data_IF_814575194112
#
_entry.id   IF_814575194112
#
_cell.length_a   1.000
_cell.length_b   1.000
_cell.length_c   1.000
_cell.angle_alpha   90.00
_cell.angle_beta   90.00
_cell.angle_gamma   90.00
#
_symmetry.space_group_name_H-M   'P 1'
#
loop_
_entity.id
_entity.type
_entity.pdbx_description
1 polymer ?
#
# COMPACT_ATOMS: atom_id res chain seq x y z
N UNK A 1 -11.64 13.91 14.89
CA UNK A 1 -10.79 15.21 15.22
C UNK A 1 -9.44 15.48 14.75
N UNK A 2 -8.85 16.17 14.45
CA UNK A 2 -7.35 16.07 14.42
C UNK A 2 -6.67 16.77 15.65
N UNK A 3 -5.51 15.79 16.03
CA UNK A 3 -4.88 16.32 17.52
C UNK A 3 -3.45 17.40 16.82
N UNK A 4 -3.40 17.39 15.94
CA UNK A 4 -2.09 17.83 14.89
C UNK A 4 -2.57 19.13 13.58
N UNK A 5 -1.92 19.85 13.56
CA UNK A 5 -2.31 20.49 12.27
C UNK A 5 -1.05 21.49 12.30
N UNK A 6 -0.48 21.46 11.12
CA UNK A 6 0.69 22.25 11.15
C UNK A 6 0.29 23.55 10.11
N UNK A 7 1.26 24.33 10.16
CA UNK A 7 0.88 25.74 9.29
C UNK A 7 0.64 25.91 8.08
N UNK A 8 0.83 24.73 7.33
CA UNK A 8 0.65 24.91 5.76
C UNK A 8 -0.73 23.68 5.86
N UNK A 9 -1.97 23.00 7.25
CA UNK A 9 -2.83 22.55 6.53
C UNK A 9 -2.53 20.85 6.26
N UNK A 10 -1.37 20.52 7.18
CA UNK A 10 -1.18 19.26 7.06
C UNK A 10 -1.49 18.39 8.45
N UNK A 11 -2.43 17.57 8.83
CA UNK A 11 -3.49 16.91 9.89
C UNK A 11 -2.64 15.41 9.42
N UNK A 12 -2.16 15.40 11.11
CA UNK A 12 -1.11 14.43 11.56
C UNK A 12 -2.33 13.82 12.69
N UNK A 13 -2.09 12.29 12.57
CA UNK A 13 -2.90 11.87 14.04
C UNK A 13 -4.30 12.05 13.63
N UNK A 14 -5.00 12.19 12.68
CA UNK A 14 -6.35 12.32 12.30
C UNK A 14 -7.51 11.31 12.13
N UNK A 15 -8.67 11.30 12.12
CA UNK A 15 -9.77 10.27 12.17
C UNK A 15 -10.67 10.41 11.10
N UNK A 16 -10.74 9.20 9.77
CA UNK A 16 -11.63 9.04 9.02
C UNK A 16 -12.62 8.17 9.69
N UNK A 17 -14.19 9.13 9.32
CA UNK A 17 -15.38 8.98 9.88
C UNK A 17 -14.77 8.40 11.82
N UNK A 18 -14.19 8.81 12.61
CA UNK A 18 -13.69 8.58 13.48
C UNK A 18 -13.16 7.20 13.78
N UNK A 19 -12.56 6.14 13.00
CA UNK A 19 -12.00 5.13 13.52
C UNK A 19 -10.96 4.92 12.42
N UNK A 20 -10.82 5.27 11.82
CA UNK A 20 -9.30 4.84 11.10
C UNK A 20 -8.25 5.81 11.15
N UNK A 21 -7.15 5.83 11.98
CA UNK A 21 -6.28 6.90 12.09
C UNK A 21 -5.44 7.37 10.37
N UNK A 22 -5.42 8.12 10.53
CA UNK A 22 -4.27 8.45 9.38
C UNK A 22 -3.88 10.01 9.20
N UNK A 23 -2.55 10.16 8.13
CA UNK A 23 -1.95 11.01 7.97
C UNK A 23 -2.66 11.65 6.82
N UNK A 24 -3.04 13.47 6.43
CA UNK A 24 -3.37 13.56 5.75
C UNK A 24 -2.84 14.97 5.05
N UNK A 25 -2.19 15.49 3.72
CA UNK A 25 -1.43 16.76 3.18
C UNK A 25 -2.62 16.90 2.34
N UNK A 26 -3.38 18.00 2.38
CA UNK A 26 -4.24 18.52 1.32
C UNK A 26 -4.13 19.51 1.23
N UNK A 27 -3.69 19.86 -0.01
CA UNK A 27 -3.33 21.38 -0.18
C UNK A 27 -4.46 21.83 -1.04
N UNK A 28 -5.22 23.07 -1.16
CA UNK A 28 -5.95 23.72 -2.13
C UNK A 28 -5.88 23.88 -3.21
N UNK A 29 -7.33 23.65 -3.88
CA UNK A 29 -7.35 23.29 -5.02
C UNK A 29 -6.82 22.15 -5.67
N UNK A 30 -6.43 21.22 -5.33
CA UNK A 30 -6.38 19.73 -5.93
C UNK A 30 -6.93 19.48 -6.84
N UNK A 31 -6.46 19.01 -7.70
CA UNK A 31 -7.35 18.31 -8.66
C UNK A 31 -7.26 16.82 -8.67
N UNK A 32 -6.06 16.19 -7.93
CA UNK A 32 -5.80 14.55 -7.92
C UNK A 32 -5.53 14.39 -6.87
N UNK A 33 -5.46 12.85 -5.70
CA UNK A 33 -5.45 13.15 -4.54
C UNK A 33 -4.72 11.45 -4.59
N UNK A 34 -3.70 10.89 -3.92
CA UNK A 34 -2.91 9.49 -3.59
C UNK A 34 -3.17 8.96 -2.40
N UNK A 35 -4.06 8.03 -2.30
CA UNK A 35 -4.69 7.07 -1.37
C UNK A 35 -3.51 5.99 -1.03
N UNK A 36 -2.66 6.17 0.06
CA UNK A 36 -0.90 5.49 0.34
C UNK A 36 -1.62 4.36 1.55
N UNK A 37 -1.06 3.18 1.02
CA UNK A 37 -1.62 2.04 1.64
C UNK A 37 0.42 1.54 2.31
N UNK A 38 0.74 1.56 3.25
CA UNK A 38 1.80 1.10 3.83
C UNK A 38 2.26 -0.37 4.03
N UNK A 39 3.66 -0.28 4.57
CA UNK A 39 4.11 -1.61 4.41
C UNK A 39 3.63 -2.64 5.40
N UNK A 40 4.03 -3.77 5.58
CA UNK A 40 3.76 -4.69 6.43
C UNK A 40 4.30 -3.95 8.02
N UNK A 41 4.41 -3.63 8.95
CA UNK A 41 4.90 -3.17 10.65
C UNK A 41 5.23 -1.86 10.32
N UNK A 42 4.79 -1.14 8.87
CA UNK A 42 4.80 0.09 9.08
C UNK A 42 3.59 0.55 9.67
N UNK A 43 3.15 2.40 8.98
CA UNK A 43 2.12 3.12 9.84
C UNK A 43 1.99 4.05 8.59
N UNK A 44 0.51 4.82 8.81
CA UNK A 44 0.24 5.96 8.26
C UNK A 44 1.42 7.32 7.83
N UNK A 45 2.38 7.17 8.69
CA UNK A 45 2.97 8.31 8.63
C UNK A 45 4.79 8.10 7.71
N UNK A 46 4.47 6.98 7.17
CA UNK A 46 5.53 6.65 5.90
C UNK A 46 5.16 8.11 4.81
N UNK A 47 4.12 8.21 4.75
CA UNK A 47 3.37 9.30 3.63
C UNK A 47 4.14 10.84 3.78
N UNK A 48 4.76 10.86 4.65
CA UNK A 48 5.44 11.78 5.37
C UNK A 48 6.82 12.03 3.93
N UNK A 49 6.94 11.79 3.45
CA UNK A 49 8.47 10.98 2.76
C UNK A 49 7.69 11.23 1.18
N UNK A 50 6.77 11.50 0.77
CA UNK A 50 5.88 12.37 -0.41
C UNK A 50 5.44 13.47 -0.40
N UNK A 51 4.82 13.88 0.76
CA UNK A 51 3.86 14.90 0.79
C UNK A 51 4.29 16.45 0.67
N UNK A 52 5.73 16.43 0.74
CA UNK A 52 6.03 18.25 0.63
C UNK A 52 6.23 18.14 -1.24
N UNK A 53 6.68 16.95 -2.01
CA UNK A 53 6.79 17.64 -3.41
C UNK A 53 4.98 17.54 -3.86
N UNK A 54 4.68 16.58 -3.62
CA UNK A 54 3.47 15.94 -3.73
C UNK A 54 1.83 17.32 -3.36
N UNK A 55 2.25 17.88 -2.67
CA UNK A 55 1.92 19.63 -1.94
C UNK A 55 2.04 20.06 -3.27
N UNK A 56 3.56 20.71 -3.11
CA UNK A 56 3.46 22.18 -4.21
C UNK A 56 3.25 21.83 -5.22
N UNK A 57 3.27 20.85 -5.65
CA UNK A 57 2.35 20.40 -7.19
C UNK A 57 0.53 20.35 -7.14
N UNK A 58 0.15 20.46 -6.33
CA UNK A 58 -1.18 20.22 -5.78
C UNK A 58 -1.86 19.44 -5.90
N UNK A 59 -1.37 18.11 -5.32
CA UNK A 59 -1.14 16.83 -5.05
C UNK A 59 -1.52 16.28 -3.85
N UNK A 60 -2.92 16.43 -3.43
CA UNK A 60 -3.03 15.86 -2.28
C UNK A 60 -2.85 13.93 -1.72
N UNK A 61 -2.30 14.27 -0.22
CA UNK A 61 -1.98 12.87 -0.24
C UNK A 61 -2.77 12.04 1.28
N UNK A 62 -3.25 10.98 1.24
CA UNK A 62 -4.08 10.13 2.26
C UNK A 62 -3.10 8.81 3.06
N UNK A 63 -2.84 9.02 3.56
CA UNK A 63 -2.86 7.57 4.23
C UNK A 63 -2.93 6.87 5.26
N UNK A 64 -3.25 5.78 5.65
CA UNK A 64 -4.10 5.17 6.92
C UNK A 64 -3.74 4.22 7.72
N UNK A 65 -3.98 4.16 8.53
CA UNK A 65 -3.03 3.04 9.49
C UNK A 65 -3.69 1.55 9.34
N UNK A 66 -3.01 0.16 8.89
CA UNK A 66 -3.31 -0.90 8.72
C UNK A 66 -4.17 -1.58 9.90
N UNK A 67 -5.37 -2.35 10.25
CA UNK A 67 -5.32 -3.05 11.57
C UNK A 67 -4.23 -3.71 12.50
N UNK A 68 -4.24 -3.11 13.21
CA UNK A 68 -3.13 -3.03 14.26
C UNK A 68 -2.15 -2.20 14.10
N UNK A 69 -1.74 -1.77 13.04
CA UNK A 69 -0.42 -0.45 13.15
C UNK A 69 -0.68 0.33 13.20
N UNK A 70 0.32 1.34 13.61
CA UNK A 70 0.35 2.64 14.15
C UNK A 70 -0.24 2.61 15.64
N UNK A 71 -1.48 4.22 14.82
CA UNK A 71 -2.31 3.74 16.31
C UNK A 71 -3.28 3.34 16.45
N UNK A 72 -3.77 2.32 15.39
CA UNK A 72 -4.72 1.66 15.52
C UNK A 72 -4.74 0.90 16.48
N UNK A 73 -5.81 -0.03 17.34
CA UNK A 73 -5.69 -1.01 18.71
C UNK A 73 -6.10 -1.85 18.02
N UNK A 74 -6.43 -2.18 17.23
CA UNK A 74 -6.99 -3.63 16.23
C UNK A 74 -6.46 -4.69 17.01
N UNK A 75 -6.67 -5.65 17.68
CA UNK A 75 -5.93 -6.96 17.61
C UNK A 75 -5.27 -7.80 16.94
N UNK A 76 -4.46 -8.41 16.12
CA UNK A 76 -3.55 -8.85 15.49
C UNK A 76 -4.74 -10.36 15.35
N UNK A 77 -5.01 -10.63 16.30
CA UNK A 77 -5.82 -11.88 16.17
C UNK A 77 -6.65 -11.35 14.94
N UNK A 78 -7.82 -10.63 14.51
CA UNK A 78 -8.07 -10.16 13.63
C UNK A 78 -7.83 -9.75 12.69
N UNK A 79 -6.49 -9.10 12.76
CA UNK A 79 -5.78 -8.85 11.23
C UNK A 79 -5.82 -9.72 10.43
N UNK A 80 -6.19 -9.52 9.11
CA UNK A 80 -6.52 -10.41 7.77
C UNK A 80 -6.84 -9.44 6.47
N UNK A 81 -6.86 -9.78 5.34
CA UNK A 81 -6.82 -9.51 4.13
C UNK A 81 -8.45 -8.55 3.97
N UNK A 82 -9.20 -9.22 4.57
CA UNK A 82 -10.48 -8.69 4.72
C UNK A 82 -11.06 -7.44 5.54
N UNK A 83 -10.63 -7.13 6.53
CA UNK A 83 -10.25 -6.31 7.49
C UNK A 83 -9.33 -5.00 6.41
N UNK A 84 -8.19 -5.49 6.27
CA UNK A 84 -7.71 -4.59 5.43
C UNK A 84 -8.26 -3.90 4.49
N UNK A 85 -8.82 -4.77 3.54
CA UNK A 85 -9.76 -4.24 2.47
C UNK A 85 -11.07 -3.37 3.05
N UNK A 86 -11.55 -3.78 3.70
CA UNK A 86 -12.87 -2.65 4.34
C UNK A 86 -11.79 -1.61 4.36
N UNK A 87 -10.52 -1.47 5.70
CA UNK A 87 -10.37 0.01 5.84
C UNK A 87 -10.00 0.71 4.69
N UNK A 88 -9.46 0.20 3.54
CA UNK A 88 -8.99 0.84 2.04
C UNK A 88 -10.50 1.43 1.29
N UNK A 89 -11.52 0.34 1.66
CA UNK A 89 -12.95 0.93 0.60
C UNK A 89 -13.14 2.25 1.74
N UNK A 90 -13.11 1.98 3.40
CA UNK A 90 -13.80 3.28 3.97
C UNK A 90 -13.21 4.51 3.90
N UNK A 91 -11.63 4.14 3.48
CA UNK A 91 -10.70 5.38 3.40
C UNK A 91 -11.31 6.13 1.55
N UNK A 92 -11.75 4.91 0.67
CA UNK A 92 -12.19 5.22 -0.75
C UNK A 92 -13.03 6.42 -0.70
N UNK A 93 -14.22 5.61 -0.26
CA UNK A 93 -15.18 5.81 0.62
C UNK A 93 -15.67 7.29 0.55
N UNK A 94 -14.87 8.05 1.70
CA UNK A 94 -14.13 8.79 2.39
C UNK A 94 -14.19 10.08 1.69
N UNK A 95 -12.88 9.51 0.79
CA UNK A 95 -12.32 10.46 -0.61
C UNK A 95 -13.29 11.20 -1.17
N UNK A 96 -13.93 10.01 -2.05
CA UNK A 96 -15.13 10.50 -2.67
C UNK A 96 -16.19 11.35 -1.74
N UNK A 97 -16.64 11.11 -0.71
CA UNK A 97 -17.37 11.48 -0.42
C UNK A 97 -17.41 13.66 -0.21
N UNK A 98 -15.92 13.63 0.53
CA UNK A 98 -15.44 14.69 1.13
C UNK A 98 -14.47 15.84 -0.48
N UNK A 99 -13.86 15.03 -1.10
CA UNK A 99 -13.73 15.41 -2.67
C UNK A 99 -14.16 14.90 -3.79
N UNK A 100 -15.93 15.08 -4.47
CA UNK A 100 -16.19 14.21 -5.17
C UNK A 100 -15.49 14.60 -6.64
N UNK A 101 -14.79 15.32 -6.82
CA UNK A 101 -14.77 15.80 -7.83
C UNK A 101 -12.89 15.82 -8.52
N UNK A 102 -12.45 15.44 -7.32
CA UNK A 102 -10.83 14.95 -7.28
C UNK A 102 -10.60 13.30 -8.39
N UNK A 103 -9.35 13.51 -9.03
CA UNK A 103 -9.21 12.17 -9.76
C UNK A 103 -8.36 11.40 -8.27
N UNK A 104 -8.83 10.33 -8.04
CA UNK A 104 -8.50 9.04 -6.99
C UNK A 104 -7.34 8.50 -7.51
N UNK A 105 -5.89 8.39 -7.44
CA UNK A 105 -4.61 7.54 -7.46
C UNK A 105 -4.56 7.11 -6.56
N UNK A 106 -3.93 5.53 -6.27
CA UNK A 106 -3.59 4.54 -5.29
C UNK A 106 -2.06 4.45 -5.55
N UNK A 107 -1.40 4.59 -4.29
CA UNK A 107 0.02 4.07 -4.28
C UNK A 107 0.14 3.23 -3.01
N UNK A 108 0.82 2.21 -3.53
CA UNK A 108 0.51 0.75 -2.40
C UNK A 108 2.24 0.89 -2.26
N UNK A 109 2.65 0.58 -1.31
CA UNK A 109 4.03 0.01 -0.94
C UNK A 109 3.96 -1.51 -0.46
N UNK A 110 5.07 -2.67 -1.30
CA UNK A 110 5.27 -3.62 -0.52
C UNK A 110 3.86 -4.18 -0.37
N UNK A 111 3.65 -4.68 1.28
CA UNK A 111 2.38 -5.38 1.45
C UNK A 111 0.86 -4.43 0.90
N UNK A 112 1.32 -2.88 0.86
CA UNK A 112 0.40 -2.11 0.65
C UNK A 112 0.02 -2.59 -1.00
N UNK A 113 0.85 -2.68 -1.71
CA UNK A 113 0.50 -2.95 -2.77
C UNK A 113 -0.05 -4.55 -3.31
N UNK A 114 0.58 -5.13 -2.23
CA UNK A 114 -0.65 -6.38 -2.64
C UNK A 114 -2.03 -6.48 -2.00
N UNK A 115 -2.37 -5.20 -1.16
CA UNK A 115 -3.68 -4.91 -0.78
C UNK A 115 -4.95 -4.55 -1.71
N UNK A 116 -3.67 -3.07 -3.04
CA UNK A 116 -4.01 -2.81 -3.85
C UNK A 116 -4.33 -3.44 -4.97
N UNK A 117 -3.84 -4.64 -5.34
CA UNK A 117 -4.07 -5.81 -6.20
C UNK A 117 -5.14 -6.54 -5.47
N UNK A 118 -5.52 -7.12 -4.33
CA UNK A 118 -6.53 -7.66 -4.39
C UNK A 118 -7.77 -7.15 -4.53
N UNK A 119 -7.85 -5.64 -3.87
CA UNK A 119 -8.58 -4.68 -4.08
C UNK A 119 -9.23 -4.53 -5.55
N UNK A 120 -8.32 -4.63 -6.60
CA UNK A 120 -8.56 -4.54 -8.36
C UNK A 120 -9.05 -5.63 -8.36
N UNK A 121 -8.91 -7.11 -8.26
CA UNK A 121 -8.83 -8.61 -8.54
C UNK A 121 -11.03 -7.98 -8.02
N UNK A 122 -11.47 -7.94 -6.89
CA UNK A 122 -12.54 -8.03 -6.28
C UNK A 122 -13.33 -6.98 -6.96
N UNK A 123 -12.87 -5.95 -7.04
CA UNK A 123 -13.85 -4.69 -7.57
C UNK A 123 -13.48 -4.08 -9.07
N UNK A 124 -14.67 -4.14 -10.00
CA UNK A 124 -14.12 -3.50 -11.16
C UNK A 124 -13.77 -1.75 -11.31
N UNK A 125 -13.84 -0.94 -10.23
CA UNK A 125 -13.74 -0.02 -10.09
C UNK A 125 -12.82 0.89 -10.53
N UNK A 126 -12.67 1.85 -11.73
CA UNK A 126 -11.40 2.12 -12.15
C UNK A 126 -10.80 3.34 -11.23
N UNK A 127 -9.31 4.07 -10.89
CA UNK A 127 -8.64 4.40 -10.52
C UNK A 127 -8.01 5.38 -11.26
N UNK A 128 -7.64 6.60 -11.25
CA UNK A 128 -7.03 7.62 -12.63
C UNK A 128 -5.20 6.52 -12.56
N UNK A 129 -4.95 6.53 -11.55
CA UNK A 129 -3.60 5.39 -11.84
C UNK A 129 -3.19 4.80 -10.66
N UNK A 130 -3.12 3.38 -10.70
CA UNK A 130 -2.43 2.37 -9.80
C UNK A 130 -1.00 1.98 -9.88
N UNK A 131 -0.24 2.62 -8.54
CA UNK A 131 1.51 2.86 -8.27
C UNK A 131 1.70 1.63 -7.39
N UNK A 132 2.43 0.84 -7.76
CA UNK A 132 3.27 -0.44 -7.14
C UNK A 132 4.64 0.40 -6.59
N UNK A 133 5.28 -0.20 -5.72
CA UNK A 133 5.99 0.31 -5.29
C UNK A 133 6.60 -0.97 -4.43
N UNK A 134 7.74 -2.02 -4.74
CA UNK A 134 8.06 -3.37 -4.34
C UNK A 134 7.24 -3.70 -3.90
N UNK A 135 6.50 -3.99 -5.14
CA UNK A 135 5.02 -5.26 -4.31
C UNK A 135 5.65 -6.32 -4.31
N UNK A 136 4.69 -6.69 -2.92
CA UNK A 136 4.76 -7.93 -2.10
C UNK A 136 4.03 -9.13 -3.11
N UNK A 137 3.96 -9.38 -4.66
CA UNK A 137 3.01 -10.37 -5.28
C UNK A 137 2.76 -11.24 -5.00
N UNK A 138 3.77 -12.07 -4.32
CA UNK A 138 3.78 -13.61 -4.09
C UNK A 138 4.25 -13.65 -1.86
N UNK A 139 2.65 -13.17 -1.81
CA UNK A 139 2.64 -12.88 -0.29
C UNK A 139 3.03 -14.70 0.66
N UNK A 140 3.15 -15.62 0.36
CA UNK A 140 2.85 -16.90 0.72
C UNK A 140 4.54 -16.98 0.63
N UNK A 141 4.94 -17.05 -0.38
CA UNK A 141 6.40 -17.41 -1.20
C UNK A 141 7.31 -16.31 -0.20
N UNK A 142 7.20 -15.37 0.14
CA UNK A 142 7.94 -14.33 0.90
C UNK A 142 7.54 -14.78 2.45
N UNK A 143 6.57 -15.04 3.11
CA UNK A 143 6.43 -15.35 4.45
C UNK A 143 6.70 -16.86 4.34
N UNK A 144 7.16 -17.55 3.34
CA UNK A 144 7.78 -19.26 3.55
C UNK A 144 9.28 -18.91 3.58
N UNK A 145 9.56 -18.24 3.06
CA UNK A 145 11.68 -18.04 2.07
C UNK A 145 11.73 -17.35 3.56
N UNK A 146 11.50 -15.80 3.72
CA UNK A 146 12.20 -14.81 4.56
C UNK A 146 11.63 -15.31 6.13
N UNK A 147 10.89 -16.03 6.17
CA UNK A 147 10.25 -16.10 7.55
C UNK A 147 10.07 -17.22 8.46
N UNK A 148 10.43 -18.32 7.28
CA UNK A 148 10.15 -20.01 7.64
C UNK A 148 8.86 -20.12 8.23
N UNK A 149 7.88 -19.82 7.64
CA UNK A 149 6.81 -19.40 8.09
C UNK A 149 5.94 -20.41 6.81
N UNK A 150 5.55 -21.41 7.51
CA UNK A 150 4.62 -22.63 6.99
C UNK A 150 3.17 -23.27 8.21
N UNK A 151 2.66 -23.41 7.08
CA UNK A 151 1.36 -23.95 7.84
C UNK A 151 1.60 -25.10 9.37
N UNK A 152 2.65 -25.59 9.09
CA UNK A 152 3.46 -26.65 10.11
C UNK A 152 3.62 -25.69 11.49
N UNK A 153 4.45 -24.94 10.78
CA UNK A 153 5.20 -23.82 11.95
C UNK A 153 4.04 -23.69 12.94
N UNK A 154 2.45 -23.41 12.67
CA UNK A 154 1.39 -23.33 13.57
C UNK A 154 0.86 -24.51 14.20
N UNK A 155 1.50 -25.46 14.12
CA UNK A 155 1.71 -26.72 15.39
C UNK A 155 1.90 -26.80 16.80
N UNK A 156 2.88 -25.55 16.74
CA UNK A 156 3.68 -25.48 17.93
C UNK A 156 3.60 -24.29 18.15
N UNK A 157 3.35 -22.74 17.28
CA UNK A 157 3.36 -22.21 18.14
C UNK A 157 2.20 -20.70 17.46
N UNK A 158 2.00 -20.41 18.36
CA UNK A 158 0.56 -19.72 18.31
C UNK A 158 0.21 -18.28 17.22
N UNK A 159 1.60 -17.35 17.02
CA UNK A 159 1.92 -16.44 15.86
C UNK A 159 3.20 -16.44 16.05
N UNK A 160 3.21 -16.23 14.47
CA UNK A 160 4.92 -15.45 14.27
C UNK A 160 4.84 -14.34 14.43
N UNK A 161 6.28 -13.65 15.12
CA UNK A 161 6.32 -12.45 15.03
C UNK A 161 6.92 -11.90 13.99
N UNK A 162 6.91 -10.81 13.10
CA UNK A 162 7.12 -9.84 12.12
C UNK A 162 7.59 -8.71 12.57
N UNK A 163 8.81 -8.01 12.14
CA UNK A 163 9.51 -6.59 12.20
C UNK A 163 9.32 -6.36 14.01
N UNK A 164 9.47 -7.34 14.87
CA UNK A 164 9.01 -7.10 16.44
C UNK A 164 7.88 -6.57 17.00
N UNK A 165 6.78 -6.35 16.11
CA UNK A 165 5.74 -5.84 15.88
C UNK A 165 4.78 -6.72 16.00
N UNK A 166 4.61 -7.11 14.39
CA UNK A 166 3.57 -7.88 14.47
C UNK A 166 3.01 -9.50 14.19
N UNK A 167 1.99 -9.15 14.69
CA UNK A 167 1.98 -10.80 15.54
C UNK A 167 0.87 -11.36 14.48
N UNK A 168 1.38 -12.31 13.44
CA UNK A 168 0.88 -13.17 12.41
C UNK A 168 0.47 -14.29 12.95
N UNK A 169 -1.15 -14.34 12.84
CA UNK A 169 -1.47 -15.51 13.29
C UNK A 169 -1.97 -16.70 12.59
N UNK A 170 -2.59 -17.77 12.81
CA UNK A 170 -2.63 -18.76 11.76
C UNK A 170 -3.60 -19.07 10.45
N UNK A 171 -4.87 -17.74 11.25
CA UNK A 171 -6.16 -17.19 10.38
C UNK A 171 -5.46 -16.51 9.68
N UNK A 172 -4.53 -15.12 10.00
CA UNK A 172 -4.50 -14.41 8.55
C UNK A 172 -3.07 -15.35 7.72
N UNK A 173 -2.50 -16.27 8.20
CA UNK A 173 -1.59 -17.07 7.11
C UNK A 173 -2.77 -17.64 5.99
N UNK A 174 -3.69 -18.11 6.62
CA UNK A 174 -4.30 -18.97 5.63
C UNK A 174 -5.52 -18.21 4.61
N UNK A 175 -5.65 -17.20 5.38
CA UNK A 175 -6.75 -15.95 4.62
C UNK A 175 -5.62 -15.11 3.25
N UNK A 176 -4.12 -15.41 3.73
CA UNK A 176 -3.26 -15.12 2.62
C UNK A 176 -3.32 -15.99 1.89
N UNK A 177 -3.02 -17.23 2.19
CA UNK A 177 -3.25 -18.31 0.91
C UNK A 177 -3.88 -18.55 -0.04
N UNK A 178 -5.39 -18.20 0.89
CA UNK A 178 -6.14 -18.41 -0.47
C UNK A 178 -6.88 -17.33 -1.19
N UNK A 179 -5.96 -16.17 -1.23
CA UNK A 179 -6.13 -14.79 -1.36
C UNK A 179 -4.68 -14.51 -2.24
N UNK A 180 -3.92 -15.70 -2.62
CA UNK A 180 -3.03 -15.05 -3.64
C UNK A 180 -3.61 -14.71 -5.06
N UNK A 181 -3.04 -13.07 -5.54
CA UNK A 181 -3.55 -12.64 -6.24
C UNK A 181 -2.76 -12.76 -7.98
N UNK A 182 -1.89 -13.64 -7.53
CA UNK A 182 -1.00 -14.03 -8.96
C UNK A 182 -1.85 -15.17 -9.28
N UNK A 183 -2.61 -15.75 -9.40
CA UNK A 183 -3.52 -16.79 -9.83
C UNK A 183 -4.91 -15.91 -10.45
N UNK A 184 -5.13 -14.74 -9.95
CA UNK A 184 -6.44 -13.69 -10.54
C UNK A 184 -5.94 -12.93 -11.61
N UNK A 185 -4.97 -12.86 -12.50
CA UNK A 185 -4.58 -11.83 -13.50
C UNK A 185 -5.81 -11.17 -14.33
N UNK A 186 -6.89 -12.07 -14.32
CA UNK A 186 -7.69 -11.70 -15.46
C UNK A 186 -8.64 -10.76 -15.16
N UNK A 187 -8.84 -9.96 -13.71
CA UNK A 187 -9.60 -8.46 -14.04
C UNK A 187 -8.45 -7.25 -13.52
N UNK A 188 -6.97 -6.92 -13.55
CA UNK A 188 -6.56 -6.40 -12.65
C UNK A 188 -6.23 -5.32 -14.49
N UNK A 189 -6.91 -5.34 -15.22
CA UNK A 189 -6.61 -5.04 -16.78
C UNK A 189 -7.80 -3.66 -16.99
N UNK A 190 -8.45 -3.27 -16.30
CA UNK A 190 -9.71 -2.04 -16.23
C UNK A 190 -8.63 -0.87 -15.95
N UNK A 191 -7.41 -1.20 -14.95
CA UNK A 191 -6.66 0.04 -14.68
C UNK A 191 -5.12 0.49 -14.85
N UNK A 192 -4.81 1.29 -15.06
CA UNK A 192 -3.17 2.33 -15.42
C UNK A 192 -2.64 1.82 -14.08
N UNK A 193 -2.01 0.54 -14.43
CA UNK A 193 -0.80 -0.06 -13.21
C UNK A 193 0.15 0.49 -13.69
N UNK A 194 1.30 1.19 -13.05
CA UNK A 194 2.50 1.05 -12.87
C UNK A 194 3.59 0.63 -11.54
N UNK A 195 4.75 0.12 -11.64
CA UNK A 195 5.33 -0.44 -10.66
C UNK A 195 6.82 0.09 -11.08
N UNK A 196 7.58 0.29 -9.52
CA UNK A 196 8.76 0.57 -9.72
C UNK A 196 9.64 -0.25 -8.50
N UNK A 197 10.35 -1.01 -8.69
CA UNK A 197 11.09 -2.07 -7.88
C UNK A 197 12.62 -1.66 -8.23
N UNK A 198 13.30 -2.07 -6.83
CA UNK A 198 14.77 -1.64 -6.69
C UNK A 198 15.62 -3.41 -7.17
N UNK A 199 16.34 -3.45 -8.09
CA UNK A 199 17.67 -4.10 -7.92
C UNK A 199 17.79 -4.63 -7.51
N UNK A 200 18.56 -3.62 -6.27
CA UNK A 200 19.23 -4.89 -5.04
C UNK A 200 18.33 -5.13 -3.84
N UNK A 201 17.09 -5.47 -4.35
CA UNK A 201 15.17 -5.49 -3.23
C UNK A 201 15.89 -6.79 -2.60
N UNK A 202 16.15 -7.10 -1.60
CA UNK A 202 16.50 -8.93 -0.82
C UNK A 202 15.40 -9.08 -0.03
N UNK A 203 14.36 -8.15 -0.08
CA UNK A 203 13.29 -8.74 0.24
C UNK A 203 12.02 -9.43 -0.78
N UNK A 204 12.24 -8.55 -1.79
CA UNK A 204 11.44 -9.44 -2.74
C UNK A 204 12.10 -9.29 -3.93
N UNK A 205 12.22 -10.28 -4.64
CA UNK A 205 13.31 -10.88 -5.83
C UNK A 205 12.94 -10.00 -7.03
N UNK A 206 13.74 -9.06 -7.85
CA UNK A 206 12.76 -8.04 -8.99
C UNK A 206 12.65 -9.19 -10.10
N UNK A 207 13.23 -10.25 -10.23
CA UNK A 207 12.42 -11.25 -11.12
C UNK A 207 11.46 -11.86 -10.92
N UNK A 208 10.47 -11.88 -9.70
CA UNK A 208 9.23 -12.35 -9.59
C UNK A 208 8.40 -11.00 -9.86
N UNK A 209 8.59 -9.67 -9.36
CA UNK A 209 8.25 -8.68 -10.57
C UNK A 209 8.02 -8.50 -11.38
N UNK A 210 9.39 -8.55 -12.29
CA UNK A 210 9.50 -8.63 -13.29
C UNK A 210 8.51 -9.79 -14.01
N UNK A 211 8.19 -10.76 -14.10
CA UNK A 211 7.65 -12.15 -14.53
C UNK A 211 6.39 -11.69 -14.59
N UNK A 212 5.50 -11.25 -13.26
CA UNK A 212 4.15 -10.40 -13.14
C UNK A 212 4.02 -9.23 -14.27
N UNK A 213 4.76 -8.19 -14.05
CA UNK A 213 4.61 -7.23 -15.05
C UNK A 213 4.54 -7.86 -16.48
N UNK A 214 5.68 -8.68 -17.42
CA UNK A 214 5.83 -9.35 -18.29
C UNK A 214 4.20 -9.96 -18.49
N UNK A 215 3.92 -11.11 -17.49
CA UNK A 215 2.42 -11.68 -18.14
C UNK A 215 1.03 -10.68 -17.98
N UNK A 216 1.10 -9.33 -17.76
CA UNK A 216 0.54 -9.07 -17.43
C UNK A 216 0.28 -7.46 -18.08
N UNK A 217 1.64 -7.23 -19.12
CA UNK A 217 2.38 -6.15 -19.74
C UNK A 217 1.37 -4.93 -18.78
N UNK A 218 2.16 -4.45 -17.88
CA UNK A 218 2.09 -3.76 -16.56
C UNK A 218 3.73 -3.05 -16.90
N UNK A 219 3.78 -1.64 -17.23
CA UNK A 219 5.06 -1.02 -17.24
C UNK A 219 6.05 -1.02 -15.56
N UNK A 220 6.99 -2.03 -16.13
CA UNK A 220 7.62 -2.11 -15.05
C UNK A 220 9.04 -0.86 -15.05
N UNK A 221 9.41 0.13 -14.12
CA UNK A 221 10.53 0.76 -14.21
C UNK A 221 11.75 0.22 -13.13
N UNK A 222 12.97 -0.33 -12.92
CA UNK A 222 13.74 -1.02 -12.10
C UNK A 222 14.65 0.70 -11.94
N UNK A 223 15.39 0.37 -10.39
CA UNK A 223 16.18 1.61 -10.22
C UNK A 223 17.19 0.60 -9.59
N UNK A 224 17.99 0.93 -10.31
CA UNK A 224 19.87 0.67 -10.25
C UNK A 224 20.53 0.84 -8.58
N UNK A 225 20.71 -0.51 -8.00
CA UNK A 225 21.34 -0.01 -6.48
C UNK A 225 20.31 -0.06 -5.82
N UNK A 226 18.89 0.24 -5.61
CA UNK A 226 17.47 0.06 -5.21
C UNK A 226 17.39 -0.53 -3.71
N UNK A 227 17.07 -1.04 -2.40
CA UNK A 227 16.58 -1.96 -1.70
C UNK A 227 15.17 -1.56 -2.03
N UNK A 228 14.58 -2.18 -0.69
CA UNK A 228 12.94 -2.81 -0.99
C UNK A 228 12.29 -1.16 -0.47
N UNK A 229 12.89 -0.65 0.57
CA UNK A 229 12.14 0.74 1.22
C UNK A 229 12.40 2.19 0.26
N UNK A 230 13.83 2.04 -0.59
CA UNK A 230 14.35 3.23 -1.66
C UNK A 230 14.44 4.59 -0.61
N UNK A 231 15.51 4.79 0.42
CA UNK A 231 15.35 5.18 1.56
C UNK A 231 16.29 6.42 0.54
N UNK A 232 17.28 6.04 0.08
CA UNK A 232 18.38 7.14 -0.40
C UNK A 232 18.07 7.36 -2.47
N UNK A 233 16.66 6.72 -2.72
CA UNK A 233 15.88 6.77 -4.06
C UNK A 233 14.80 7.57 -3.93
N UNK A 234 14.43 8.20 -3.18
CA UNK A 234 13.14 9.12 -2.85
C UNK A 234 12.94 10.09 -3.93
N UNK A 235 13.89 10.39 -4.68
CA UNK A 235 13.45 11.44 -6.11
C UNK A 235 12.90 10.84 -7.43
N UNK A 236 13.82 9.39 -7.20
CA UNK A 236 13.09 8.81 -8.50
C UNK A 236 11.64 8.14 -8.59
N UNK A 237 11.40 7.96 -6.82
CA UNK A 237 9.66 7.33 -6.53
C UNK A 237 9.27 8.91 -6.77
N UNK A 238 9.38 9.52 -6.57
CA UNK A 238 9.04 10.91 -6.26
C UNK A 238 8.52 10.94 -7.87
N UNK A 239 9.36 11.39 -8.60
CA UNK A 239 9.64 11.36 -10.31
C UNK A 239 8.60 10.19 -11.00
N UNK A 240 8.70 9.42 -10.56
CA UNK A 240 7.80 8.03 -11.38
C UNK A 240 6.61 8.56 -11.03
N UNK A 241 6.15 8.48 -9.55
CA UNK A 241 4.67 9.11 -9.14
C UNK A 241 4.21 9.94 -9.74
N UNK A 242 4.97 11.07 -10.21
CA UNK A 242 4.77 12.39 -10.87
C UNK A 242 4.51 12.23 -12.25
N UNK A 243 4.99 11.44 -12.54
CA UNK A 243 5.51 11.25 -14.43
C UNK A 243 3.61 10.50 -14.61
N UNK A 244 3.64 9.43 -13.75
CA UNK A 244 2.57 8.36 -14.16
C UNK A 244 1.22 8.98 -13.74
N UNK A 245 1.02 10.21 -12.86
CA UNK A 245 -0.63 10.61 -12.16
C UNK A 245 -0.95 11.80 -13.49
N UNK A 246 0.13 11.97 -13.97
CA UNK A 246 0.25 13.45 -15.07
C UNK A 246 0.08 13.03 -16.03
N UNK A 247 -0.02 11.57 -16.82
CA UNK A 247 0.08 11.09 -17.99
C UNK A 247 -1.28 10.00 -18.19
N UNK A 248 -2.01 10.27 -16.72
CA UNK A 248 -3.30 9.40 -17.15
C UNK A 248 -4.52 9.96 -17.27
#
# INVERSE_FOLDING_TARGET
MCEEMDKNGIEFNCYIDNEINCFKAIPNDMEQIIIYCHNLGSDSMWAIRFYEELYNKKIGIISFDLPGHGLDTTDFKKFNLTLCLNYLNIVINYVKRVYPNVKINLLGSSFGSYLILNRLVRNIERFNSVLLMSPCIKIIDFLNSEHNLTQDYYNNHKYKLLYGKVKLYKNTYLDFLNNDVFNNRKIIRNNDIYVIHGEDDRVIDVSIVQDFCNNLNIPLKTVENAPHEFYSYLNQVNKFIFDKINNS
#
